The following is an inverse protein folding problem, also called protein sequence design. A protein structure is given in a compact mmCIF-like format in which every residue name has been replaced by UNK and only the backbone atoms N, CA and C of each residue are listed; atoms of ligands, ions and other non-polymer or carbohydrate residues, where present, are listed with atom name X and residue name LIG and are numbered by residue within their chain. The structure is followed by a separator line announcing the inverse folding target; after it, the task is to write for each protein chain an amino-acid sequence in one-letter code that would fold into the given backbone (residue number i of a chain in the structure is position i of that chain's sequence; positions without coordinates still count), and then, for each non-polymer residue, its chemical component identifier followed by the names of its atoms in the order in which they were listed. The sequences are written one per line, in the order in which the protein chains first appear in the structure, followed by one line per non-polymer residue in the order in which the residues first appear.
data_IF_956251404842
#
_entry.id   IF_956251404842
#
_cell.length_a   1.000
_cell.length_b   1.000
_cell.length_c   1.000
_cell.angle_alpha   90.00
_cell.angle_beta   90.00
_cell.angle_gamma   90.00
#
_symmetry.space_group_name_H-M   'P 1'
#
loop_
_entity.id
_entity.type
_entity.pdbx_description
1 polymer ?
#
# COMPACT_ATOMS: atom_id res chain seq x y z
N UNK A 1 29.27 28.07 20.89
CA UNK A 1 29.67 27.06 21.88
C UNK A 1 29.00 25.56 21.57
N UNK A 2 29.61 25.27 20.28
CA UNK A 2 28.75 24.26 19.41
C UNK A 2 29.56 23.60 18.95
N UNK A 3 31.17 24.02 18.48
CA UNK A 3 31.89 22.40 17.77
C UNK A 3 32.22 21.37 19.27
N UNK A 4 31.73 21.97 20.85
CA UNK A 4 32.04 20.79 21.39
C UNK A 4 30.87 19.54 21.47
N UNK A 5 29.38 19.65 21.35
CA UNK A 5 28.88 19.15 21.24
C UNK A 5 28.20 17.90 19.87
N UNK A 6 29.16 18.56 18.54
CA UNK A 6 29.48 18.13 17.54
C UNK A 6 31.06 17.04 18.15
N UNK A 7 31.73 17.17 18.77
CA UNK A 7 32.70 16.46 19.09
C UNK A 7 32.61 15.32 20.08
N UNK A 8 31.76 15.49 21.01
CA UNK A 8 30.89 14.19 21.69
C UNK A 8 29.78 13.68 20.49
N UNK A 9 30.23 12.57 20.11
CA UNK A 9 29.61 12.09 19.16
C UNK A 9 28.58 10.66 19.83
N UNK A 10 27.08 11.23 20.19
CA UNK A 10 26.47 10.79 20.82
C UNK A 10 25.83 9.57 19.26
N UNK A 11 25.94 8.77 19.72
CA UNK A 11 25.75 7.28 18.99
C UNK A 11 25.02 7.62 18.03
N UNK A 12 23.32 8.07 18.42
CA UNK A 12 22.13 8.45 17.69
C UNK A 12 21.90 9.52 17.09
N UNK A 13 22.85 10.74 17.13
CA UNK A 13 22.96 11.92 16.53
C UNK A 13 23.14 11.41 15.07
N UNK A 14 23.89 10.63 14.97
CA UNK A 14 24.06 10.12 13.01
C UNK A 14 23.11 9.65 12.71
N UNK A 15 21.56 9.13 13.67
CA UNK A 15 20.48 8.25 13.15
C UNK A 15 19.86 9.62 12.52
N UNK A 16 19.84 10.60 13.71
CA UNK A 16 18.67 11.91 13.29
C UNK A 16 19.30 12.45 11.87
N UNK A 17 20.65 12.84 11.83
CA UNK A 17 21.02 13.33 10.47
C UNK A 17 20.80 12.72 9.22
N UNK A 18 20.86 11.17 9.19
CA UNK A 18 21.09 10.73 8.40
C UNK A 18 19.68 9.88 7.92
N UNK A 19 18.39 10.05 8.40
CA UNK A 19 17.08 9.94 8.48
C UNK A 19 16.37 11.47 8.28
N UNK A 20 16.98 12.44 8.33
CA UNK A 20 15.88 14.15 8.45
C UNK A 20 15.97 14.25 6.72
N UNK A 21 16.53 13.57 6.14
CA UNK A 21 16.31 13.61 4.50
C UNK A 21 14.65 13.38 4.26
N UNK A 22 13.55 13.16 5.44
CA UNK A 22 12.61 13.10 4.86
C UNK A 22 11.84 13.18 6.77
N UNK A 23 10.61 13.36 6.72
CA UNK A 23 9.76 13.74 7.84
C UNK A 23 9.44 12.47 7.68
N UNK A 24 10.06 11.45 8.66
CA UNK A 24 9.43 9.94 9.01
C UNK A 24 8.80 10.52 10.58
N UNK A 25 7.65 10.39 10.14
CA UNK A 25 6.45 10.54 11.20
C UNK A 25 5.54 9.12 11.07
N UNK A 26 5.17 8.63 11.79
CA UNK A 26 4.40 7.53 11.92
C UNK A 26 3.24 7.18 10.45
N UNK A 27 2.66 8.63 10.27
CA UNK A 27 1.88 8.11 9.27
C UNK A 27 2.57 8.20 8.05
N UNK A 28 3.45 8.67 7.79
CA UNK A 28 4.55 8.14 6.41
C UNK A 28 4.94 7.08 6.54
N UNK A 29 5.72 6.42 7.70
CA UNK A 29 5.61 4.89 7.72
C UNK A 29 4.96 4.34 7.58
N UNK A 30 3.71 4.07 7.82
CA UNK A 30 2.71 3.18 7.63
C UNK A 30 2.26 3.56 5.79
N UNK A 31 2.22 4.48 5.06
CA UNK A 31 2.27 5.07 3.73
C UNK A 31 3.37 3.92 2.88
N UNK A 32 4.65 3.93 3.32
CA UNK A 32 5.74 3.04 2.94
C UNK A 32 5.41 1.99 3.49
N UNK A 33 5.20 1.32 4.25
CA UNK A 33 4.48 -0.14 4.60
C UNK A 33 3.63 -0.52 3.10
N UNK A 34 2.34 0.25 3.61
CA UNK A 34 1.13 0.26 2.34
C UNK A 34 2.00 0.06 0.58
N UNK A 35 2.94 0.45 0.41
CA UNK A 35 3.61 0.51 -0.77
C UNK A 35 4.45 -0.87 -0.70
N UNK A 36 5.09 -1.04 -0.18
CA UNK A 36 5.91 -2.16 0.26
C UNK A 36 5.00 -3.39 0.30
N UNK A 37 3.70 -3.75 0.95
CA UNK A 37 3.29 -4.67 1.11
C UNK A 37 2.19 -5.03 0.15
N UNK A 38 2.09 -3.81 -1.02
CA UNK A 38 1.34 -3.98 -2.61
C UNK A 38 2.43 -4.33 -3.37
N UNK A 39 4.09 -4.11 -3.36
CA UNK A 39 5.00 -4.96 -4.13
C UNK A 39 4.94 -6.16 -4.45
N UNK A 40 5.03 -6.23 -2.29
CA UNK A 40 5.27 -8.02 -2.30
C UNK A 40 4.29 -9.10 -2.56
N UNK A 41 2.74 -8.70 -2.50
CA UNK A 41 1.56 -9.41 -2.95
C UNK A 41 1.84 -9.88 -4.34
N UNK A 42 2.18 -8.11 -5.33
CA UNK A 42 2.14 -8.36 -6.87
C UNK A 42 3.50 -9.50 -6.90
N UNK A 43 4.62 -9.58 -6.58
CA UNK A 43 6.13 -10.47 -6.50
C UNK A 43 5.31 -11.57 -5.97
N UNK A 44 4.94 -11.80 -4.69
CA UNK A 44 4.48 -13.08 -4.59
C UNK A 44 3.27 -13.90 -5.72
N UNK A 45 2.60 -13.03 -6.34
CA UNK A 45 1.72 -13.52 -7.13
C UNK A 45 2.08 -14.04 -8.29
N UNK A 46 3.44 -13.89 -8.73
CA UNK A 46 4.00 -13.67 -9.97
C UNK A 46 4.28 -14.85 -9.76
N UNK A 47 4.89 -15.28 -8.61
CA UNK A 47 6.00 -16.74 -8.48
C UNK A 47 4.91 -17.73 -7.97
N UNK A 48 3.80 -17.29 -8.01
CA UNK A 48 2.81 -18.48 -7.57
C UNK A 48 2.31 -18.58 -8.61
N UNK A 49 2.21 -17.72 -9.69
CA UNK A 49 1.17 -18.39 -10.85
C UNK A 49 1.70 -17.65 -12.34
N UNK A 50 3.01 -18.61 -12.82
CA UNK A 50 3.21 -17.76 -14.37
C UNK A 50 2.51 -17.87 -15.23
N UNK A 51 2.71 -16.71 -15.76
CA UNK A 51 1.22 -15.87 -16.97
C UNK A 51 0.88 -17.23 -18.17
N UNK A 52 -0.31 -17.99 -18.23
CA UNK A 52 -0.90 -18.26 -19.30
C UNK A 52 -1.72 -17.11 -20.07
N UNK A 53 -1.63 -16.39 -20.78
CA UNK A 53 -2.36 -15.76 -21.30
C UNK A 53 -3.47 -16.28 -21.72
N UNK A 54 -5.00 -16.15 -21.73
CA UNK A 54 -6.27 -16.35 -22.58
C UNK A 54 -7.11 -15.06 -22.73
N UNK A 55 -7.28 -15.21 -23.78
CA UNK A 55 -8.43 -14.10 -24.74
C UNK A 55 -10.22 -14.98 -23.72
N UNK A 56 -10.71 -13.64 -23.23
CA UNK A 56 -11.63 -13.92 -23.43
C UNK A 56 -13.13 -13.01 -24.29
N UNK A 57 -14.36 -13.17 -24.40
CA UNK A 57 -15.11 -12.16 -24.91
C UNK A 57 -14.84 -11.17 -25.37
N UNK A 58 -14.30 -10.20 -24.81
CA UNK A 58 -14.08 -8.61 -25.10
C UNK A 58 -12.28 -8.68 -25.31
N UNK A 59 -11.88 -8.05 -26.74
CA UNK A 59 -10.56 -7.98 -27.08
C UNK A 59 -10.10 -6.72 -26.18
N UNK A 60 -9.59 -7.00 -24.84
CA UNK A 60 -8.95 -6.29 -24.03
C UNK A 60 -8.22 -7.32 -22.87
N UNK A 61 -7.00 -7.44 -23.28
CA UNK A 61 -6.11 -8.64 -22.35
C UNK A 61 -5.87 -7.36 -20.73
N UNK A 62 -6.43 -7.88 -19.71
CA UNK A 62 -6.26 -7.44 -18.69
C UNK A 62 -5.13 -8.58 -17.95
N UNK A 63 -4.38 -7.73 -17.36
CA UNK A 63 -3.08 -8.90 -16.94
C UNK A 63 -3.52 -8.39 -15.57
N UNK A 64 -3.20 -9.97 -15.23
CA UNK A 64 -3.61 -9.64 -13.38
C UNK A 64 -2.97 -8.44 -12.44
N UNK A 65 -2.39 -7.78 -13.07
CA UNK A 65 -1.98 -6.66 -12.37
C UNK A 65 -3.01 -5.57 -12.75
N UNK A 66 -3.75 -5.68 -13.61
CA UNK A 66 -4.69 -4.79 -13.50
C UNK A 66 -5.62 -5.04 -12.70
N UNK A 67 -6.02 -6.08 -12.63
CA UNK A 67 -6.97 -6.81 -10.87
C UNK A 67 -6.77 -5.76 -10.00
N UNK A 68 -4.99 -5.98 -9.87
CA UNK A 68 -5.01 -5.34 -8.13
C UNK A 68 -5.23 -3.83 -8.08
N UNK A 69 -4.71 -3.56 -9.37
CA UNK A 69 -4.95 -1.87 -9.54
C UNK A 69 -6.86 -1.36 -9.38
N UNK A 70 -7.58 -2.20 -10.16
CA UNK A 70 -8.91 -2.35 -9.99
C UNK A 70 -9.37 -2.40 -8.57
N UNK A 71 -8.94 -3.31 -7.72
CA UNK A 71 -9.08 -3.91 -6.42
C UNK A 71 -8.28 -2.37 -5.78
N UNK A 72 -7.55 -1.89 -5.83
CA UNK A 72 -7.07 -0.82 -5.36
C UNK A 72 -7.75 0.24 -5.35
N UNK A 73 -8.42 0.36 -6.46
CA UNK A 73 -9.08 1.65 -6.76
C UNK A 73 -10.81 1.47 -6.61
N UNK A 74 -11.15 0.73 -6.12
CA UNK A 74 -12.16 0.04 -5.68
C UNK A 74 -12.10 0.29 -4.27
N UNK A 75 -10.88 -0.07 -3.47
CA UNK A 75 -10.88 -0.27 -2.21
C UNK A 75 -11.21 1.45 -1.76
N UNK A 76 -10.55 2.06 -2.29
CA UNK A 76 -10.45 3.50 -2.36
C UNK A 76 -11.59 4.48 -2.78
N UNK A 77 -12.41 4.03 -3.33
CA UNK A 77 -13.52 4.15 -3.78
C UNK A 77 -14.87 4.22 -2.31
N UNK A 78 -14.65 2.80 -1.81
CA UNK A 78 -15.61 2.14 -0.81
C UNK A 78 -14.89 3.35 0.38
N UNK A 79 -13.54 3.27 0.85
CA UNK A 79 -13.43 3.99 2.11
C UNK A 79 -13.80 5.62 1.44
N UNK A 80 -13.98 6.14 0.27
CA UNK A 80 -14.30 7.77 0.14
C UNK A 80 -15.39 7.92 -0.02
N UNK A 81 -16.75 6.67 0.15
CA UNK A 81 -18.06 6.37 -0.05
C UNK A 81 -18.33 6.35 1.38
N UNK A 82 -17.84 5.55 2.35
CA UNK A 82 -17.53 5.22 4.31
C UNK A 82 -17.81 6.81 4.62
N UNK A 83 -16.30 7.52 4.13
CA UNK A 83 -16.37 8.70 4.79
C UNK A 83 -17.46 9.89 4.53
N UNK A 84 -17.77 9.59 3.31
CA UNK A 84 -18.95 10.19 2.48
C UNK A 84 -20.15 10.27 3.37
N UNK A 85 -20.67 9.15 3.51
CA UNK A 85 -21.83 8.89 3.65
C UNK A 85 -22.13 8.51 4.85
N UNK A 86 -21.30 7.51 5.73
CA UNK A 86 -21.28 6.77 7.11
C UNK A 86 -20.37 7.47 7.96
N UNK A 87 -21.38 7.86 9.47
CA UNK A 87 -20.61 8.39 10.52
C UNK A 87 -20.08 7.21 11.40
N UNK A 88 -19.99 5.79 11.26
CA UNK A 88 -19.49 4.95 11.97
C UNK A 88 -17.83 4.16 12.01
N UNK A 89 -17.06 4.12 12.80
CA UNK A 89 -16.00 3.38 12.88
C UNK A 89 -15.18 2.86 11.45
N UNK A 90 -14.44 3.58 10.94
CA UNK A 90 -13.80 3.27 9.64
C UNK A 90 -13.23 1.96 9.48
N UNK A 91 -13.28 0.94 10.93
CA UNK A 91 -12.66 -0.08 10.72
C UNK A 91 -13.45 -1.28 9.94
N UNK A 92 -15.24 -0.34 10.07
CA UNK A 92 -16.01 -1.29 9.22
C UNK A 92 -16.14 -0.97 7.12
N UNK A 93 -15.74 -0.07 7.06
CA UNK A 93 -14.94 0.47 5.95
C UNK A 93 -14.20 -0.52 5.47
N UNK A 94 -13.13 -0.36 6.43
CA UNK A 94 -11.75 -1.20 6.03
C UNK A 94 -12.51 -2.76 5.81
N UNK A 95 -12.70 -3.31 6.54
CA UNK A 95 -13.39 -4.50 5.99
C UNK A 95 -14.15 -4.52 4.98
N UNK A 96 -14.87 -4.20 4.48
CA UNK A 96 -15.66 -3.88 3.48
C UNK A 96 -14.95 -4.14 2.12
N UNK A 97 -13.45 -2.99 2.21
CA UNK A 97 -12.54 -2.81 1.21
C UNK A 97 -11.69 -4.04 1.13
N UNK A 98 -11.43 -4.55 2.41
CA UNK A 98 -10.02 -6.16 2.36
C UNK A 98 -11.54 -6.82 1.64
N UNK A 99 -12.57 -7.32 2.06
CA UNK A 99 -13.41 -8.31 1.05
C UNK A 99 -14.23 -8.12 -0.25
N UNK A 100 -13.93 -6.83 -0.65
CA UNK A 100 -13.83 -6.33 -2.04
C UNK A 100 -12.49 -6.45 -2.46
N UNK A 101 -11.77 -6.36 -1.90
CA UNK A 101 -10.11 -6.70 -2.92
C UNK A 101 -9.97 -8.01 -2.60
N UNK A 102 -10.41 -9.00 -1.92
CA UNK A 102 -10.30 -10.53 -2.01
C UNK A 102 -11.11 -10.87 -3.31
N UNK A 103 -12.14 -10.31 -3.24
CA UNK A 103 -13.20 -10.97 -4.21
C UNK A 103 -13.02 -10.59 -5.71
N UNK A 104 -12.30 -9.61 -5.91
CA UNK A 104 -11.56 -9.13 -7.18
C UNK A 104 -10.32 -10.56 -7.40
N UNK A 105 -9.79 -10.47 -6.44
CA UNK A 105 -8.77 -11.28 -6.51
C UNK A 105 -9.06 -12.53 -6.60
N UNK A 106 -9.93 -13.32 -6.40
CA UNK A 106 -10.52 -14.64 -6.76
C UNK A 106 -11.64 -14.57 -8.44
N UNK A 107 -12.27 -13.76 -8.10
CA UNK A 107 -13.35 -14.17 -9.06
C UNK A 107 -12.74 -12.65 -10.90
N UNK A 108 -11.48 -12.06 -10.54
CA UNK A 108 -10.94 -11.71 -11.89
C UNK A 108 -10.07 -12.34 -12.68
#
# INVERSE_FOLDING_TARGET
MDGILDALDVPIAWLDKNFAWMAWTAPTAWFFVGIAAILVAMTAWQVASPSVSRQGLLPLVTTRGDRLFIGLLGAAYIHLAWVGLATGSLWYGFAIAVAWMIAVMRFG
#
